data_IF_167714626994
#
_entry.id   IF_167714626994
#
_cell.length_a   1.000
_cell.length_b   1.000
_cell.length_c   1.000
_cell.angle_alpha   90.00
_cell.angle_beta   90.00
_cell.angle_gamma   90.00
#
_symmetry.space_group_name_H-M   'P 1'
#
loop_
_entity.id
_entity.type
_entity.pdbx_description
1 polymer ?
#
# COMPACT_ATOMS: atom_id res chain seq x y z
N UNK A 1 11.21 -1.45 -12.21
CA UNK A 1 10.97 -0.64 -10.99
C UNK A 1 10.42 -2.18 -10.04
N UNK A 2 10.75 -2.60 -8.95
CA UNK A 2 10.33 -3.55 -8.31
C UNK A 2 9.24 -2.94 -7.26
N UNK A 3 8.38 -3.76 -7.25
CA UNK A 3 7.63 -3.60 -6.15
C UNK A 3 7.75 -4.77 -5.05
N UNK A 4 8.02 -4.46 -4.00
CA UNK A 4 8.59 -5.50 -2.83
C UNK A 4 8.15 -5.50 -1.58
N UNK A 5 7.96 -5.94 -1.09
CA UNK A 5 7.87 -5.42 0.53
C UNK A 5 9.27 -5.62 0.84
N UNK A 6 9.26 -4.60 2.31
CA UNK A 6 10.60 -4.71 2.48
C UNK A 6 11.33 -6.10 3.42
N UNK A 7 10.53 -7.10 3.90
CA UNK A 7 10.81 -8.71 4.44
C UNK A 7 11.02 -9.29 3.04
N UNK A 8 11.35 -8.86 1.68
CA UNK A 8 12.36 -9.40 0.96
C UNK A 8 13.37 -8.68 0.79
N UNK A 9 14.23 -7.73 1.05
CA UNK A 9 15.11 -6.90 0.95
C UNK A 9 16.14 -8.05 1.32
N UNK A 10 16.68 -8.55 2.79
CA UNK A 10 17.50 -9.78 2.70
C UNK A 10 17.60 -10.98 2.00
N UNK A 11 16.37 -11.66 1.68
CA UNK A 11 16.33 -12.92 1.68
C UNK A 11 16.95 -12.84 0.08
N UNK A 12 16.12 -11.97 -0.49
CA UNK A 12 16.12 -11.53 -2.02
C UNK A 12 17.72 -11.04 -2.71
N UNK A 13 18.61 -10.84 -1.83
CA UNK A 13 19.71 -10.30 -1.90
C UNK A 13 19.64 -8.39 -2.52
N UNK A 14 17.92 -8.15 -2.09
CA UNK A 14 18.04 -6.76 -3.56
C UNK A 14 19.00 -5.46 -3.11
N UNK A 15 19.76 -5.50 -2.01
CA UNK A 15 21.12 -4.58 -1.97
C UNK A 15 21.83 -4.38 -2.62
N UNK A 16 22.36 -6.13 -4.25
CA UNK A 16 23.07 -6.02 -5.20
C UNK A 16 22.50 -5.68 -6.39
N UNK A 17 21.24 -5.60 -6.23
CA UNK A 17 20.77 -5.04 -7.65
C UNK A 17 20.62 -3.55 -7.06
N UNK A 18 20.28 -2.86 -6.44
CA UNK A 18 20.59 -1.61 -5.97
C UNK A 18 22.28 -0.84 -6.20
N UNK A 19 22.89 -1.67 -5.87
CA UNK A 19 24.29 -1.54 -6.64
C UNK A 19 24.91 0.18 -6.00
N UNK A 20 25.40 1.18 -6.53
CA UNK A 20 25.40 2.40 -5.83
C UNK A 20 24.61 3.60 -6.37
N UNK A 21 23.93 3.12 -7.49
CA UNK A 21 22.63 4.21 -8.38
C UNK A 21 21.36 3.59 -7.75
N UNK A 22 20.52 2.87 -7.44
CA UNK A 22 19.46 2.20 -6.64
C UNK A 22 18.78 2.88 -5.79
N UNK A 23 17.73 2.98 -5.64
CA UNK A 23 17.09 3.54 -4.67
C UNK A 23 16.12 2.74 -4.23
N UNK A 24 15.38 3.03 -2.38
CA UNK A 24 13.74 2.63 -2.08
C UNK A 24 13.27 4.03 -2.06
N UNK A 25 12.51 4.50 -2.91
CA UNK A 25 11.33 5.55 -2.76
C UNK A 25 10.33 5.35 -1.33
N UNK A 26 10.63 6.18 -0.53
CA UNK A 26 9.68 6.30 0.45
C UNK A 26 8.21 6.90 0.06
N UNK A 27 7.52 6.64 -0.59
CA UNK A 27 6.25 6.51 -0.78
C UNK A 27 5.32 5.76 -1.19
N UNK A 28 4.12 5.76 -0.55
CA UNK A 28 3.50 4.40 -0.96
C UNK A 28 2.55 4.59 -2.46
N UNK A 29 3.68 3.64 -3.51
CA UNK A 29 3.23 3.36 -4.86
C UNK A 29 2.28 2.23 -5.12
N UNK A 30 2.70 1.06 -4.35
CA UNK A 30 1.55 -0.27 -4.68
C UNK A 30 1.12 -0.40 -3.41
N UNK A 31 -0.20 -0.71 -2.88
CA UNK A 31 -0.64 -1.61 -2.19
C UNK A 31 -1.00 -3.07 -2.50
N UNK A 32 -0.28 -3.95 -1.81
CA UNK A 32 -0.47 -5.66 -1.99
C UNK A 32 -1.39 -6.39 -0.81
N UNK A 33 -2.43 -6.90 -1.60
CA UNK A 33 -3.64 -7.23 -0.82
C UNK A 33 -3.46 -8.68 -0.99
N UNK A 34 -3.74 -9.51 -0.26
CA UNK A 34 -4.00 -11.00 -0.58
C UNK A 34 -5.32 -11.60 0.26
N UNK A 35 -5.97 -12.04 -0.83
CA UNK A 35 -7.41 -12.60 -0.31
C UNK A 35 -7.73 -13.70 -0.22
N UNK A 36 -7.65 -14.69 1.06
CA UNK A 36 -7.93 -15.82 0.91
C UNK A 36 -9.94 -15.86 1.25
N UNK A 37 -10.00 -16.47 0.00
CA UNK A 37 -11.00 -17.03 -0.28
C UNK A 37 -11.74 -18.61 -0.17
N UNK A 38 -12.32 -19.36 0.64
CA UNK A 38 -12.55 -20.17 1.06
C UNK A 38 -14.14 -20.54 0.59
N UNK A 39 -14.46 -22.68 0.78
CA UNK A 39 -15.83 -23.27 0.37
C UNK A 39 -16.69 -23.28 1.79
N UNK A 40 -17.18 -22.56 1.94
CA UNK A 40 -17.82 -22.65 3.59
C UNK A 40 -18.23 -24.27 3.27
N UNK A 41 -19.10 -24.55 2.96
CA UNK A 41 -19.46 -26.08 3.01
C UNK A 41 -18.53 -26.59 3.17
N UNK A 42 -17.20 -26.59 3.04
CA UNK A 42 -15.73 -27.43 3.32
C UNK A 42 -15.32 -27.06 4.86
N UNK A 43 -15.72 -26.80 5.58
CA UNK A 43 -15.37 -25.86 6.84
C UNK A 43 -16.38 -25.83 7.97
N UNK A 44 -16.31 -26.55 9.20
CA UNK A 44 -16.91 -26.22 10.15
C UNK A 44 -17.70 -24.80 10.12
N UNK A 45 -18.63 -24.89 11.21
CA UNK A 45 -20.01 -23.91 11.43
C UNK A 45 -18.92 -23.31 12.44
N UNK A 46 -19.13 -21.79 11.99
CA UNK A 46 -18.39 -20.62 12.53
C UNK A 46 -17.12 -20.21 12.24
N UNK A 47 -16.02 -21.39 11.18
CA UNK A 47 -14.74 -21.57 11.08
C UNK A 47 -14.05 -19.98 9.93
N UNK A 48 -15.14 -19.17 9.44
CA UNK A 48 -14.80 -18.38 8.62
C UNK A 48 -14.27 -16.76 10.14
N UNK A 49 -15.98 -16.74 10.87
CA UNK A 49 -15.37 -15.74 11.73
C UNK A 49 -14.27 -15.86 12.78
N UNK A 50 -14.42 -17.50 13.31
CA UNK A 50 -13.19 -17.19 13.87
C UNK A 50 -11.51 -17.05 13.47
N UNK A 51 -11.89 -17.54 12.07
CA UNK A 51 -10.86 -17.30 11.26
C UNK A 51 -9.85 -15.57 11.09
N UNK A 52 -11.08 -14.60 10.56
CA UNK A 52 -11.43 -14.22 10.28
C UNK A 52 -10.73 -12.86 12.00
N UNK A 53 -11.14 -13.37 13.22
CA UNK A 53 -10.97 -12.78 14.62
C UNK A 53 -9.41 -13.47 14.47
N UNK A 54 -9.17 -14.45 14.48
CA UNK A 54 -7.77 -15.14 14.54
C UNK A 54 -6.42 -14.15 13.71
N UNK A 55 -7.35 -13.69 12.50
CA UNK A 55 -5.87 -12.66 11.48
C UNK A 55 -5.64 -11.33 11.89
N UNK A 56 -7.03 -11.01 12.27
CA UNK A 56 -7.06 -9.46 13.19
C UNK A 56 -6.50 -9.62 13.93
N UNK A 57 -6.17 -10.13 15.10
CA UNK A 57 -5.16 -10.29 16.02
C UNK A 57 -3.82 -10.48 16.18
N UNK A 58 -3.15 -10.73 14.67
CA UNK A 58 -2.28 -10.74 13.90
C UNK A 58 -1.66 -9.52 13.40
N UNK A 59 -2.73 -9.38 12.94
CA UNK A 59 -2.31 -7.67 12.48
C UNK A 59 -1.17 -6.82 13.26
N UNK A 60 -1.38 -6.75 14.33
CA UNK A 60 -0.04 -5.66 15.47
C UNK A 60 1.17 -6.53 14.99
N UNK A 61 1.43 -7.58 15.20
CA UNK A 61 2.45 -8.28 15.15
C UNK A 61 3.09 -7.93 14.13
N UNK A 62 2.37 -8.50 13.11
CA UNK A 62 2.97 -8.33 11.37
C UNK A 62 3.19 -6.70 10.75
N UNK A 63 2.55 -5.72 11.61
CA UNK A 63 2.79 -4.46 10.97
C UNK A 63 4.39 -4.07 11.69
N UNK A 64 4.58 -4.61 13.16
CA UNK A 64 5.53 -4.43 13.83
C UNK A 64 6.79 -5.40 13.22
N UNK A 65 6.40 -6.44 12.78
CA UNK A 65 7.83 -7.04 11.75
C UNK A 65 8.31 -6.34 10.52
N UNK A 66 7.17 -5.75 9.53
CA UNK A 66 7.26 -5.24 8.68
C UNK A 66 8.44 -4.04 8.76
N UNK A 67 7.90 -2.84 10.09
CA UNK A 67 8.37 -1.61 10.32
C UNK A 67 9.94 -2.05 10.99
N UNK A 68 10.34 -2.94 11.48
CA UNK A 68 11.31 -3.73 12.01
C UNK A 68 12.26 -3.69 10.46
N UNK A 69 11.63 -4.97 9.64
CA UNK A 69 12.73 -5.04 8.59
C UNK A 69 13.18 -3.65 7.63
N UNK A 70 12.04 -2.82 7.67
CA UNK A 70 12.09 -1.65 6.72
C UNK A 70 13.21 -0.44 7.30
N UNK A 71 13.20 -0.57 8.83
CA UNK A 71 14.21 -0.18 10.13
C UNK A 71 15.74 -1.02 9.77
N UNK A 72 15.78 -1.75 9.27
CA UNK A 72 17.10 -2.88 8.97
C UNK A 72 17.67 -2.26 7.10
N UNK A 73 16.73 -1.64 6.64
CA UNK A 73 17.25 -1.07 4.96
C UNK A 73 18.37 0.16 5.38
N UNK A 74 19.11 -0.14 4.78
CA UNK A 74 20.33 1.27 5.29
C UNK A 74 19.74 2.40 4.61
N UNK A 75 20.24 3.71 5.45
CA UNK A 75 19.64 4.84 5.08
C UNK A 75 19.65 5.32 3.63
N UNK A 76 20.99 4.59 3.26
CA UNK A 76 21.79 5.49 1.29
C UNK A 76 21.04 4.73 0.56
N UNK A 77 19.97 4.09 1.01
CA UNK A 77 18.84 3.69 -0.36
C UNK A 77 17.75 4.30 -0.19
N UNK A 78 17.38 4.91 1.17
CA UNK A 78 16.08 5.32 1.22
C UNK A 78 15.86 6.99 0.95
N UNK A 79 15.28 7.34 -0.55
CA UNK A 79 14.77 8.28 -0.92
C UNK A 79 13.53 9.20 -0.51
N UNK A 80 13.86 10.06 0.29
CA UNK A 80 12.59 11.05 0.60
C UNK A 80 12.69 11.65 -0.84
N UNK A 81 10.90 11.97 -1.25
CA UNK A 81 10.62 12.82 -2.02
C UNK A 81 10.94 14.17 -1.51
N UNK A 82 10.79 15.35 -2.36
CA UNK A 82 10.55 16.76 -2.02
C UNK A 82 9.18 16.63 -2.14
N UNK A 83 8.63 17.86 -1.32
CA UNK A 83 7.34 18.16 -1.35
C UNK A 83 6.91 18.34 -2.37
N UNK A 84 7.18 19.20 -3.17
CA UNK A 84 7.08 19.16 -5.21
C UNK A 84 6.80 18.25 -5.73
N UNK A 85 7.71 16.92 -5.51
CA UNK A 85 7.93 15.74 -6.19
C UNK A 85 6.64 15.02 -5.60
N UNK A 86 6.62 14.96 -4.00
CA UNK A 86 5.20 14.27 -3.44
C UNK A 86 3.50 14.63 -4.36
N UNK A 87 3.55 15.91 -4.49
CA UNK A 87 2.64 16.27 -5.07
C UNK A 87 2.30 15.87 -6.35
N UNK A 88 3.28 16.20 -7.24
CA UNK A 88 3.46 15.63 -8.67
C UNK A 88 2.87 14.29 -9.15
N UNK A 89 3.26 13.61 -8.30
CA UNK A 89 3.37 11.76 -7.86
C UNK A 89 2.06 11.55 -7.70
N UNK A 90 1.57 12.11 -6.22
CA UNK A 90 0.01 12.14 -5.68
C UNK A 90 -0.82 12.33 -7.10
N UNK A 91 -0.58 13.68 -7.48
CA UNK A 91 -1.22 13.98 -9.06
C UNK A 91 -1.52 12.55 -10.02
N UNK A 92 -0.74 12.41 -10.28
CA UNK A 92 -0.25 11.07 -11.57
C UNK A 92 -0.91 10.11 -10.89
N UNK A 93 -0.94 9.67 -9.42
CA UNK A 93 -1.75 8.62 -9.37
C UNK A 93 -3.82 9.01 -8.96
N UNK A 94 -3.90 10.02 -8.86
CA UNK A 94 -4.82 10.63 -9.03
C UNK A 94 -5.76 10.55 -10.48
N UNK A 95 -5.00 10.83 -11.24
CA UNK A 95 -5.14 11.22 -12.55
C UNK A 95 -5.43 9.15 -13.36
N UNK A 96 -4.91 8.69 -13.02
CA UNK A 96 -4.76 7.56 -13.11
C UNK A 96 -6.24 6.43 -12.38
N UNK A 97 -6.50 7.18 -11.16
CA UNK A 97 -7.58 6.72 -10.81
C UNK A 97 -9.06 6.95 -11.24
N UNK A 98 -8.80 7.93 -11.46
CA UNK A 98 -10.33 8.70 -12.84
C UNK A 98 -9.97 8.64 -14.03
N UNK A 99 -8.79 7.61 -14.93
CA UNK A 99 -9.10 7.35 -15.79
C UNK A 99 -9.32 5.92 -15.68
N UNK A 100 -9.52 4.87 -14.75
CA UNK A 100 -9.48 3.57 -14.80
C UNK A 100 -10.74 3.66 -14.06
N UNK A 101 -11.33 4.88 -13.27
CA UNK A 101 -12.61 4.98 -12.98
C UNK A 101 -13.52 5.43 -14.01
N UNK A 102 -13.33 5.91 -15.08
CA UNK A 102 -13.65 6.02 -16.44
C UNK A 102 -14.10 5.11 -17.34
N UNK A 103 -12.87 4.27 -16.85
CA UNK A 103 -13.15 3.18 -18.16
C UNK A 103 -13.82 1.90 -17.56
N UNK A 104 -14.58 2.38 -16.25
CA UNK A 104 -15.22 1.43 -15.85
C UNK A 104 -14.83 0.28 -14.87
N UNK A 105 -13.28 0.20 -14.86
CA UNK A 105 -12.36 -0.78 -14.09
C UNK A 105 -12.75 -0.63 -12.42
N UNK A 106 -12.64 0.92 -12.51
CA UNK A 106 -12.85 1.38 -10.84
C UNK A 106 -14.44 1.68 -10.47
N UNK A 107 -14.78 1.59 -9.87
CA UNK A 107 -16.42 1.66 -8.90
C UNK A 107 -16.64 3.14 -8.47
N UNK A 108 -16.98 4.12 -9.18
CA UNK A 108 -17.19 5.62 -8.62
C UNK A 108 -17.58 5.93 -6.55
N UNK A 109 -18.11 4.90 -6.42
CA UNK A 109 -18.56 4.81 -4.77
C UNK A 109 -17.32 4.43 -3.93
N UNK A 110 -16.43 3.58 -4.72
CA UNK A 110 -15.39 3.01 -3.85
C UNK A 110 -14.43 3.79 -4.11
N UNK A 111 -13.90 4.38 -5.10
CA UNK A 111 -13.37 5.80 -5.00
C UNK A 111 -13.63 6.72 -4.45
N UNK A 112 -15.04 6.91 -3.99
CA UNK A 112 -15.29 8.37 -2.94
C UNK A 112 -14.87 8.04 -1.96
N UNK A 113 -15.08 6.46 -1.90
CA UNK A 113 -14.94 6.13 0.24
C UNK A 113 -13.44 5.72 0.53
N UNK A 114 -12.58 5.76 -0.82
CA UNK A 114 -11.41 5.74 -0.38
C UNK A 114 -10.72 7.31 0.00
N UNK A 115 -11.06 7.80 -1.30
CA UNK A 115 -10.65 9.24 -1.07
C UNK A 115 -10.80 9.74 0.02
N UNK A 116 -12.23 9.68 0.65
CA UNK A 116 -12.52 10.14 2.10
C UNK A 116 -11.36 9.37 3.44
N UNK A 117 -10.94 8.05 3.25
CA UNK A 117 -9.90 7.77 3.92
C UNK A 117 -9.15 8.21 3.87
N UNK A 118 -8.44 8.52 2.59
CA UNK A 118 -7.00 8.95 2.30
C UNK A 118 -6.93 10.91 3.36
N UNK A 119 -8.11 11.14 3.18
CA UNK A 119 -8.16 12.57 3.13
C UNK A 119 -8.42 12.89 4.85
N UNK A 120 -8.66 11.38 5.49
CA UNK A 120 -8.76 11.34 6.86
C UNK A 120 -7.48 11.04 7.94
N UNK A 121 -6.64 10.49 7.01
CA UNK A 121 -4.93 10.10 7.57
C UNK A 121 -4.05 11.80 6.81
N UNK A 122 -4.39 12.16 5.87
CA UNK A 122 -3.43 13.19 5.73
C UNK A 122 -4.32 14.41 5.17
N UNK A 123 -4.83 15.39 5.74
CA UNK A 123 -6.19 16.66 5.68
C UNK A 123 -5.54 17.57 4.60
N UNK A 124 -4.31 17.48 4.53
CA UNK A 124 -3.50 18.94 3.38
C UNK A 124 -3.60 18.20 2.40
N UNK A 125 -3.30 17.02 1.96
CA UNK A 125 -3.56 16.17 0.46
C UNK A 125 -4.45 17.08 -0.29
N UNK A 126 -4.00 17.92 -1.55
CA UNK A 126 -4.59 18.54 -2.16
C UNK A 126 -6.09 18.58 -3.12
N UNK A 127 -5.56 16.28 -2.75
CA UNK A 127 -6.91 15.94 -3.49
C UNK A 127 -8.01 16.06 -2.77
N UNK A 128 -8.62 16.81 -1.58
CA UNK A 128 -9.29 16.57 -0.69
C UNK A 128 -9.82 17.82 -0.97
N UNK A 129 -9.80 18.48 -1.21
CA UNK A 129 -10.18 20.08 -1.91
C UNK A 129 -11.03 19.99 -3.13
N UNK A 130 -10.82 19.07 -3.93
CA UNK A 130 -10.89 18.68 -5.32
C UNK A 130 -12.54 18.09 -5.09
N UNK A 131 -13.06 18.14 -5.84
CA UNK A 131 -14.17 17.39 -6.17
C UNK A 131 -14.45 16.45 -7.15
N UNK A 132 -14.87 15.00 -6.93
CA UNK A 132 -15.09 14.00 -8.03
C UNK A 132 -13.65 13.01 -7.32
N UNK A 133 -13.88 11.90 -7.53
CA UNK A 133 -12.85 10.75 -7.45
C UNK A 133 -14.31 9.54 -7.60
#
# INVERSE_FOLDING_TARGET
>A
MIAAPAYAFKPLEIYKGLGSSGAMINFPVVNVTADLVIRPEKFPEGFADQSRSWFVKLLPKSFAMVKRLEAEIPARYKVNLTKEDHDKYQKLLRDGRLDLTRQGIYEPTMMTVLKKARCTVERTNFECSLSGE
#
